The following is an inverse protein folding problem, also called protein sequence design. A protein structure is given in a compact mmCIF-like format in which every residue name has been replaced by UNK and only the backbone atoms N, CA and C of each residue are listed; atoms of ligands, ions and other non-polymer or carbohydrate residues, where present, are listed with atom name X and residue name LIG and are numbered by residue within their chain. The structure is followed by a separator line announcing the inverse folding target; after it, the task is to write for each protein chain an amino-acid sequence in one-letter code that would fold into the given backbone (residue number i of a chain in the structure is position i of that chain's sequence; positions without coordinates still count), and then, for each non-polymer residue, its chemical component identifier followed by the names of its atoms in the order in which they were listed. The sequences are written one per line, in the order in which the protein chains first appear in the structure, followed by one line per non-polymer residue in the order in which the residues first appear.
data_IF_198988912884
#
_entry.id   IF_198988912884
#
_cell.length_a   1.000
_cell.length_b   1.000
_cell.length_c   1.000
_cell.angle_alpha   90.00
_cell.angle_beta   90.00
_cell.angle_gamma   90.00
#
_symmetry.space_group_name_H-M   'P 1'
#
loop_
_entity.id
_entity.type
_entity.pdbx_description
1 polymer ?
#
# COMPACT_ATOMS: atom_id res chain seq x y z
N UNK A 1 -1.39 35.08 -43.75
CA UNK A 1 -0.31 35.17 -42.70
C UNK A 1 -0.62 33.74 -41.88
N UNK A 2 0.07 32.81 -41.93
CA UNK A 2 0.04 31.65 -41.15
C UNK A 2 1.22 31.64 -39.48
N UNK A 3 0.43 32.20 -38.81
CA UNK A 3 1.09 31.84 -37.64
C UNK A 3 1.38 30.36 -37.20
N UNK A 4 2.87 30.54 -37.19
CA UNK A 4 3.72 29.50 -36.81
C UNK A 4 3.50 29.19 -34.85
N UNK A 5 2.59 28.11 -34.90
CA UNK A 5 2.81 27.61 -33.66
C UNK A 5 3.74 26.85 -33.22
N UNK A 6 4.96 28.13 -32.49
CA UNK A 6 5.44 27.61 -31.85
C UNK A 6 5.55 26.65 -30.74
N UNK A 7 5.67 25.22 -31.18
CA UNK A 7 5.26 24.27 -29.87
C UNK A 7 6.84 24.22 -29.22
N UNK A 8 6.76 25.06 -27.76
CA UNK A 8 7.21 24.84 -26.86
C UNK A 8 8.04 23.60 -26.69
N UNK A 9 9.25 23.49 -26.90
CA UNK A 9 9.80 22.08 -26.74
C UNK A 9 10.13 21.24 -25.79
N UNK A 10 9.60 22.76 -24.21
CA UNK A 10 10.21 22.31 -22.60
C UNK A 10 9.07 22.35 -22.04
N UNK A 11 7.91 21.99 -22.07
CA UNK A 11 6.56 21.84 -20.83
C UNK A 11 6.99 20.60 -20.92
N UNK A 12 6.71 20.20 -19.35
CA UNK A 12 7.02 19.20 -18.80
C UNK A 12 5.58 18.20 -19.12
N UNK A 13 6.19 17.15 -19.41
CA UNK A 13 4.84 15.76 -20.01
C UNK A 13 5.04 14.61 -19.16
N UNK A 14 5.55 14.38 -17.85
CA UNK A 14 5.42 13.48 -17.28
C UNK A 14 4.91 14.02 -16.09
N UNK A 15 4.07 13.16 -15.79
CA UNK A 15 3.21 14.02 -14.29
C UNK A 15 2.43 12.54 -13.41
N UNK A 16 2.21 11.68 -14.19
CA UNK A 16 2.12 10.09 -13.13
C UNK A 16 3.29 9.69 -12.77
N UNK A 17 3.82 10.27 -11.58
CA UNK A 17 4.55 9.77 -10.72
C UNK A 17 4.36 9.27 -9.33
N UNK A 18 4.68 8.11 -8.78
CA UNK A 18 4.63 7.79 -7.75
C UNK A 18 5.80 6.82 -7.17
N UNK A 19 5.90 6.91 -5.30
CA UNK A 19 7.01 6.55 -4.88
C UNK A 19 6.78 4.74 -4.01
N UNK A 20 7.65 4.14 -3.81
CA UNK A 20 7.39 2.98 -3.45
C UNK A 20 9.25 2.48 -2.94
N UNK A 21 8.88 1.01 -2.39
CA UNK A 21 9.81 0.62 -1.67
C UNK A 21 9.72 -0.93 -2.25
N UNK A 22 11.11 -1.60 -3.00
CA UNK A 22 11.08 -2.81 -3.57
C UNK A 22 12.00 -3.38 -3.02
N UNK A 23 13.02 -3.04 -1.74
CA UNK A 23 13.95 -3.51 -0.74
C UNK A 23 12.95 -3.54 -0.02
N UNK A 24 13.70 -4.37 1.02
CA UNK A 24 13.35 -4.26 2.74
C UNK A 24 13.99 -3.41 3.57
N UNK A 25 14.68 -2.72 2.72
CA UNK A 25 15.83 -1.40 3.61
C UNK A 25 15.10 -0.02 3.26
N UNK A 26 14.60 0.75 3.98
CA UNK A 26 14.17 2.46 4.22
C UNK A 26 15.47 3.04 3.11
N UNK A 27 16.25 2.52 2.85
CA UNK A 27 17.64 3.42 2.52
C UNK A 27 17.43 3.34 0.60
N UNK A 28 16.66 2.55 0.83
CA UNK A 28 16.81 2.43 -1.67
C UNK A 28 14.63 3.17 -1.30
N UNK A 29 14.92 3.59 -2.40
CA UNK A 29 13.51 4.02 -2.92
C UNK A 29 13.18 3.51 -4.65
N UNK A 30 12.07 3.66 -4.97
CA UNK A 30 11.84 3.23 -6.11
C UNK A 30 10.89 4.28 -6.66
N UNK A 31 11.38 5.13 -7.54
CA UNK A 31 10.47 6.56 -8.39
C UNK A 31 10.06 5.50 -9.81
N UNK A 32 8.83 5.56 -9.13
CA UNK A 32 7.98 4.64 -10.45
C UNK A 32 7.01 5.73 -11.94
N UNK A 33 7.03 5.56 -12.71
CA UNK A 33 6.28 7.01 -13.76
C UNK A 33 5.68 5.75 -14.96
N UNK A 34 4.89 6.52 -15.72
CA UNK A 34 4.60 6.23 -17.23
C UNK A 34 5.24 7.42 -18.30
N UNK A 35 5.63 7.05 -19.23
CA UNK A 35 6.03 8.24 -20.27
C UNK A 35 4.90 7.81 -21.22
N UNK A 36 4.74 8.70 -22.39
CA UNK A 36 3.79 8.45 -23.55
C UNK A 36 4.40 7.36 -24.80
N UNK A 37 6.04 7.60 -24.82
CA UNK A 37 7.23 7.16 -25.69
C UNK A 37 7.45 6.75 -25.32
N UNK A 38 7.76 5.09 -25.34
CA UNK A 38 9.05 4.34 -24.92
C UNK A 38 10.69 4.85 -24.97
N UNK A 39 11.49 4.50 -23.85
CA UNK A 39 12.92 5.12 -24.11
C UNK A 39 13.07 4.93 -22.54
N UNK A 40 14.81 5.20 -22.29
CA UNK A 40 15.39 5.33 -21.49
C UNK A 40 14.70 5.69 -20.51
N UNK A 41 14.97 5.44 -18.90
CA UNK A 41 14.69 5.73 -17.45
C UNK A 41 15.38 6.81 -16.99
N UNK A 42 15.12 8.00 -16.68
CA UNK A 42 16.22 8.90 -15.74
C UNK A 42 15.93 9.31 -14.69
N UNK A 43 16.49 9.46 -13.72
CA UNK A 43 16.02 9.42 -12.61
C UNK A 43 17.11 10.83 -11.74
N UNK A 44 16.86 11.83 -11.67
CA UNK A 44 17.93 13.01 -11.32
C UNK A 44 17.27 13.40 -9.26
N UNK A 45 18.11 13.25 -8.71
CA UNK A 45 17.64 13.51 -7.64
C UNK A 45 18.94 14.05 -6.35
N UNK A 46 18.67 14.82 -5.07
CA UNK A 46 19.01 15.32 -4.47
C UNK A 46 18.97 15.67 -3.52
N UNK A 47 19.29 16.85 -2.91
CA UNK A 47 18.82 18.07 -1.49
C UNK A 47 18.27 19.25 -2.03
N UNK A 48 18.60 19.74 -3.41
CA UNK A 48 18.23 20.81 -3.80
C UNK A 48 17.79 20.39 -5.20
N UNK A 49 16.90 21.62 -5.83
CA UNK A 49 16.55 21.27 -7.08
C UNK A 49 18.11 21.28 -8.31
N UNK A 50 18.92 21.31 -8.08
CA UNK A 50 20.34 21.32 -8.51
C UNK A 50 20.24 19.45 -8.95
N UNK A 51 19.67 18.70 -7.81
CA UNK A 51 19.85 17.16 -7.40
C UNK A 51 21.31 17.23 -7.25
N UNK A 52 22.49 16.82 -7.85
CA UNK A 52 23.29 16.50 -8.09
C UNK A 52 23.82 14.99 -7.93
N UNK A 53 22.82 14.06 -8.41
CA UNK A 53 22.94 12.20 -8.46
C UNK A 53 21.86 11.89 -9.88
N UNK A 54 22.37 11.12 -10.41
CA UNK A 54 21.18 10.40 -11.37
C UNK A 54 21.54 8.98 -11.28
N UNK A 55 20.39 8.42 -11.76
CA UNK A 55 20.49 6.74 -12.00
C UNK A 55 19.92 6.83 -13.30
N UNK A 56 20.51 5.92 -13.94
CA UNK A 56 19.63 6.02 -15.88
C UNK A 56 19.90 4.28 -15.87
N UNK A 57 18.62 3.98 -16.19
CA UNK A 57 18.68 2.53 -16.78
C UNK A 57 18.58 2.29 -18.49
N UNK A 58 18.97 1.56 -19.14
CA UNK A 58 19.04 1.94 -20.74
C UNK A 58 18.33 0.80 -20.99
N UNK A 59 16.73 1.02 -21.00
CA UNK A 59 15.80 0.07 -21.28
C UNK A 59 15.04 0.49 -22.58
N UNK A 60 14.20 0.02 -22.90
CA UNK A 60 12.98 0.79 -23.70
C UNK A 60 11.53 0.44 -23.56
N UNK A 61 10.88 1.41 -22.27
CA UNK A 61 9.87 1.04 -21.98
C UNK A 61 8.81 2.30 -21.66
N UNK A 62 7.32 2.22 -21.24
CA UNK A 62 6.65 3.29 -21.25
C UNK A 62 6.66 3.01 -19.62
N UNK A 63 6.91 2.08 -18.70
CA UNK A 63 6.55 1.99 -17.52
C UNK A 63 7.49 2.23 -16.68
N UNK A 64 8.36 2.66 -16.11
CA UNK A 64 9.87 2.71 -15.73
C UNK A 64 9.53 2.89 -13.80
N UNK A 65 10.78 1.67 -13.46
CA UNK A 65 10.82 1.41 -12.44
C UNK A 65 12.60 1.71 -11.88
N UNK A 66 12.58 3.03 -10.84
CA UNK A 66 13.86 2.82 -10.82
C UNK A 66 14.45 3.25 -8.95
N UNK A 67 15.42 2.51 -8.98
CA UNK A 67 15.60 2.65 -7.46
C UNK A 67 16.75 3.37 -6.90
N UNK A 68 16.32 4.28 -6.48
CA UNK A 68 17.91 5.51 -5.97
C UNK A 68 18.08 4.96 -4.76
N UNK A 69 19.15 5.50 -3.96
CA UNK A 69 19.85 5.09 -2.78
C UNK A 69 19.55 6.50 -1.89
N UNK A 70 19.44 6.44 -0.86
CA UNK A 70 18.84 7.73 0.06
C UNK A 70 20.46 7.26 0.93
N UNK A 71 21.18 8.37 0.50
CA UNK A 71 22.15 8.13 2.09
C UNK A 71 21.92 8.83 3.27
N UNK A 72 21.03 9.81 2.98
CA UNK A 72 20.95 10.24 4.30
C UNK A 72 19.39 9.94 4.64
N UNK A 73 19.14 10.02 6.24
CA UNK A 73 18.05 10.24 6.73
C UNK A 73 17.20 11.73 7.05
N UNK A 74 15.89 11.72 7.06
CA UNK A 74 15.65 13.33 7.68
C UNK A 74 15.95 14.20 6.09
N UNK A 75 14.63 15.32 6.18
CA UNK A 75 15.12 16.52 5.61
C UNK A 75 14.27 16.31 3.81
N UNK A 76 14.30 16.75 3.42
CA UNK A 76 13.49 16.74 1.98
C UNK A 76 14.56 16.44 1.22
N UNK A 77 14.29 15.46 0.39
CA UNK A 77 14.44 15.09 -1.19
C UNK A 77 14.51 15.73 -2.34
N UNK A 78 14.77 16.46 -3.15
CA UNK A 78 14.29 17.06 -4.85
C UNK A 78 14.70 15.69 -5.94
N UNK A 79 13.76 15.74 -6.27
CA UNK A 79 13.67 15.03 -8.06
C UNK A 79 12.95 15.08 -9.15
N UNK A 80 13.25 14.42 -10.22
CA UNK A 80 12.61 14.52 -11.59
C UNK A 80 13.07 13.12 -12.45
N UNK A 81 11.73 13.06 -13.18
CA UNK A 81 12.32 11.78 -14.12
C UNK A 81 11.70 12.35 -15.62
N UNK A 82 12.98 11.41 -16.78
CA UNK A 82 12.85 11.70 -17.85
C UNK A 82 13.19 10.50 -18.90
N UNK A 83 12.48 10.66 -19.52
CA UNK A 83 12.35 9.55 -20.84
C UNK A 83 12.59 9.74 -22.23
N UNK A 84 14.00 10.12 -22.90
CA UNK A 84 13.79 10.45 -24.06
C UNK A 84 13.68 12.14 -24.28
N UNK A 85 12.73 13.07 -24.94
CA UNK A 85 12.47 14.14 -24.46
C UNK A 85 11.42 14.46 -23.52
N UNK A 86 10.83 13.37 -22.97
CA UNK A 86 9.80 13.47 -22.26
C UNK A 86 10.25 14.00 -20.80
N UNK A 87 9.73 14.90 -19.80
CA UNK A 87 10.31 14.75 -18.36
C UNK A 87 9.33 15.18 -17.70
N UNK A 88 10.06 15.51 -16.20
CA UNK A 88 8.75 15.85 -15.00
C UNK A 88 9.13 17.38 -14.36
N UNK A 89 8.43 18.14 -13.75
CA UNK A 89 8.78 19.25 -12.80
C UNK A 89 9.32 18.85 -11.89
N UNK A 90 10.29 19.47 -11.07
CA UNK A 90 10.56 19.31 -9.69
C UNK A 90 9.49 18.64 -8.98
N UNK A 91 9.90 17.82 -7.90
CA UNK A 91 9.18 16.94 -7.44
C UNK A 91 9.80 16.67 -5.64
N UNK A 92 8.91 16.78 -4.55
CA UNK A 92 10.21 16.40 -3.27
C UNK A 92 9.19 15.43 -2.27
N UNK A 93 10.10 14.65 -1.64
CA UNK A 93 9.67 13.73 -1.00
C UNK A 93 10.49 13.73 0.75
N UNK A 94 10.01 13.48 1.65
CA UNK A 94 10.50 13.37 3.05
C UNK A 94 11.35 12.14 3.07
N UNK A 95 12.89 12.51 3.79
CA UNK A 95 13.25 10.80 4.08
C UNK A 95 12.41 10.54 5.53
N UNK A 96 12.88 9.26 5.56
CA UNK A 96 12.68 8.84 7.28
C UNK A 96 13.30 9.84 7.82
N UNK A 97 12.67 10.25 9.26
CA UNK A 97 13.10 10.67 10.13
C UNK A 97 13.95 10.42 11.56
N UNK A 98 14.54 10.65 11.84
CA UNK A 98 15.06 9.97 13.36
C UNK A 98 14.43 10.72 14.37
N UNK A 99 13.16 10.85 14.82
CA UNK A 99 12.89 11.34 15.89
C UNK A 99 11.15 10.90 16.31
N UNK A 100 10.20 11.39 14.99
CA UNK A 100 8.85 10.84 15.13
C UNK A 100 8.53 10.25 14.15
N UNK A 101 7.97 8.53 13.65
CA UNK A 101 7.65 8.55 12.30
C UNK A 101 6.34 8.55 12.34
N UNK A 102 6.00 8.48 10.99
CA UNK A 102 4.43 8.84 10.59
C UNK A 102 3.87 7.92 9.51
N UNK A 103 3.09 7.08 10.27
CA UNK A 103 2.58 6.22 8.56
C UNK A 103 0.78 6.12 8.79
N UNK A 104 0.34 5.97 7.23
CA UNK A 104 -0.93 6.11 7.17
C UNK A 104 -1.08 4.65 7.10
N UNK A 105 -2.52 4.28 7.15
CA UNK A 105 -2.75 2.69 6.65
C UNK A 105 -4.39 3.32 6.28
N UNK A 106 -4.49 2.87 4.95
CA UNK A 106 -6.15 3.11 4.02
C UNK A 106 -6.45 1.81 3.73
N UNK A 107 -7.80 1.85 3.67
CA UNK A 107 -8.40 0.41 2.53
C UNK A 107 -9.51 0.36 2.22
N UNK A 108 -9.73 -0.16 0.97
CA UNK A 108 -11.25 0.22 0.52
C UNK A 108 -11.02 1.35 -0.47
N UNK A 109 -10.14 1.52 -1.36
CA UNK A 109 -9.94 2.67 -2.03
C UNK A 109 -11.16 2.77 -3.43
N UNK A 110 -12.27 2.70 -3.55
CA UNK A 110 -13.14 2.38 -4.28
C UNK A 110 -13.37 3.46 -4.96
N UNK A 111 -13.32 4.43 -4.15
CA UNK A 111 -13.31 5.73 -4.64
C UNK A 111 -12.93 7.24 -4.78
N UNK A 112 -13.05 8.29 -4.78
CA UNK A 112 -12.34 9.96 -4.43
C UNK A 112 -13.02 10.42 -3.35
N UNK A 113 -12.44 9.60 -1.85
CA UNK A 113 -12.37 10.27 -0.96
C UNK A 113 -11.40 11.34 -0.69
N UNK A 114 -11.70 12.54 0.10
CA UNK A 114 -10.88 13.54 0.49
C UNK A 114 -9.95 12.94 1.56
N UNK A 115 -8.68 13.21 0.79
CA UNK A 115 -7.28 12.67 1.77
C UNK A 115 -6.51 13.94 2.45
N UNK A 116 -7.12 14.68 2.35
CA UNK A 116 -6.02 16.03 2.90
C UNK A 116 -5.80 16.09 4.34
N UNK A 117 -6.43 15.34 5.10
CA UNK A 117 -6.36 15.09 6.73
C UNK A 117 -5.44 14.17 6.92
N UNK A 118 -4.81 13.06 5.87
CA UNK A 118 -3.87 12.55 5.64
C UNK A 118 -2.57 13.64 5.19
N UNK A 119 -2.70 14.29 4.28
CA UNK A 119 -1.53 15.55 4.26
C UNK A 119 -1.41 16.12 5.38
N UNK A 120 -2.29 16.53 6.05
CA UNK A 120 -1.80 17.09 7.28
C UNK A 120 -1.22 16.45 8.29
N UNK A 121 -1.41 15.20 8.57
CA UNK A 121 -0.68 14.93 9.71
C UNK A 121 0.77 14.34 9.12
N UNK A 122 1.67 14.45 8.02
CA UNK A 122 2.25 14.53 7.15
C UNK A 122 3.06 13.25 7.14
N UNK A 123 2.64 12.21 6.45
CA UNK A 123 2.78 11.12 6.73
C UNK A 123 4.38 10.52 6.02
N UNK A 124 5.21 9.85 6.38
CA UNK A 124 6.44 9.63 5.53
C UNK A 124 6.45 8.46 4.80
N UNK A 125 4.93 7.60 4.97
CA UNK A 125 4.61 6.40 4.04
C UNK A 125 3.24 6.37 4.50
N UNK A 126 2.78 5.73 3.21
CA UNK A 126 1.23 5.21 3.24
C UNK A 126 1.12 4.24 2.95
N UNK A 127 0.17 3.50 3.31
CA UNK A 127 0.00 1.87 3.37
C UNK A 127 -1.40 1.62 3.24
N UNK A 128 -1.76 0.50 2.54
CA UNK A 128 -2.99 -0.23 2.52
C UNK A 128 -3.36 -1.50 3.02
N UNK A 129 -4.34 -1.63 3.50
CA UNK A 129 -4.81 -2.91 4.04
C UNK A 129 -5.78 -3.77 3.04
N UNK A 130 -5.75 -3.37 1.45
CA UNK A 130 -6.39 -3.96 0.48
C UNK A 130 -7.40 -3.12 -0.28
N UNK A 131 -7.61 -3.85 -1.28
CA UNK A 131 -8.83 -2.98 -1.97
C UNK A 131 -7.83 -2.02 -2.03
N UNK A 132 -6.96 -1.45 -3.48
CA UNK A 132 -6.49 -0.50 -3.84
C UNK A 132 -7.55 0.24 -4.98
N UNK A 133 -8.08 -0.25 -5.75
CA UNK A 133 -9.27 -0.30 -6.94
C UNK A 133 -10.56 -0.82 -6.65
N UNK A 134 -10.87 -0.49 -7.52
CA UNK A 134 -12.34 -0.56 -8.28
C UNK A 134 -12.40 -2.30 -8.24
N UNK A 135 -11.61 -2.45 -9.41
CA UNK A 135 -11.57 -4.03 -9.85
C UNK A 135 -10.84 -3.37 -11.28
N UNK A 136 -10.21 -4.65 -11.70
CA UNK A 136 -9.39 -4.37 -13.09
C UNK A 136 -10.24 -4.63 -14.92
N UNK A 137 -11.66 -5.36 -14.36
CA UNK A 137 -11.89 -5.69 -15.76
C UNK A 137 -12.90 -4.69 -16.34
N UNK A 138 -13.73 -3.43 -15.69
CA UNK A 138 -14.05 -2.41 -16.24
C UNK A 138 -13.35 -1.07 -17.00
N UNK A 139 -12.51 -0.69 -16.90
CA UNK A 139 -11.66 -0.75 -17.62
C UNK A 139 -10.55 -1.07 -18.27
N UNK A 140 -10.49 -2.56 -18.43
CA UNK A 140 -9.28 -3.22 -19.31
C UNK A 140 -10.42 -4.36 -19.81
N UNK A 141 -11.46 -4.91 -19.75
CA UNK A 141 -12.21 -5.84 -20.28
C UNK A 141 -11.98 -7.37 -19.62
N UNK A 142 -12.85 -8.14 -19.89
CA UNK A 142 -13.22 -9.33 -18.92
C UNK A 142 -11.48 -10.12 -19.31
N UNK A 143 -11.47 -10.50 -18.42
CA UNK A 143 -9.91 -12.10 -18.43
C UNK A 143 -8.53 -10.96 -18.64
N UNK A 144 -8.47 -9.55 -18.59
CA UNK A 144 -7.60 -8.88 -18.68
C UNK A 144 -6.42 -8.84 -17.49
N UNK A 145 -5.29 -9.69 -17.49
CA UNK A 145 -4.77 -10.33 -16.15
C UNK A 145 -3.48 -8.78 -16.10
N UNK A 146 -3.24 -8.56 -17.28
CA UNK A 146 -1.61 -7.48 -17.11
C UNK A 146 -2.13 -6.07 -17.15
N UNK A 147 -3.09 -6.01 -17.76
CA UNK A 147 -3.63 -4.29 -17.36
C UNK A 147 -3.79 -3.40 -15.88
N UNK A 148 -2.88 -2.53 -16.29
CA UNK A 148 -3.08 -1.68 -15.09
C UNK A 148 -3.64 -0.45 -15.23
N UNK A 149 -4.45 -0.02 -16.20
CA UNK A 149 -5.08 1.21 -16.07
C UNK A 149 -5.85 1.75 -14.70
N UNK A 150 -6.51 0.89 -13.85
CA UNK A 150 -7.01 1.51 -12.53
C UNK A 150 -5.91 1.76 -12.50
N UNK A 151 -5.15 1.25 -11.50
CA UNK A 151 -3.79 1.87 -10.82
C UNK A 151 -3.27 3.21 -11.60
N UNK A 152 -3.04 3.28 -12.65
CA UNK A 152 -2.51 4.85 -13.28
C UNK A 152 -3.96 5.81 -12.87
N UNK A 153 -5.32 5.39 -13.19
CA UNK A 153 -6.16 6.30 -12.25
C UNK A 153 -6.30 6.43 -11.21
N UNK A 154 -5.91 5.51 -10.06
CA UNK A 154 -5.67 5.88 -8.93
C UNK A 154 -4.69 7.07 -8.46
N UNK A 155 -3.01 6.88 -9.08
CA UNK A 155 -2.22 7.65 -9.15
C UNK A 155 -2.47 9.09 -9.76
N UNK A 156 -3.49 9.24 -10.94
CA UNK A 156 -3.70 10.54 -11.61
C UNK A 156 -4.19 11.24 -10.53
N UNK A 157 -5.46 10.52 -10.04
CA UNK A 157 -6.66 11.27 -8.89
C UNK A 157 -5.99 12.40 -7.80
N UNK A 158 -4.84 11.41 -7.01
CA UNK A 158 -3.68 12.30 -6.51
C UNK A 158 -2.52 12.23 -6.26
N UNK A 159 -2.16 12.98 -7.85
CA UNK A 159 -0.81 12.77 -7.57
C UNK A 159 0.22 13.82 -6.81
N UNK A 160 -0.02 14.32 -6.15
CA UNK A 160 0.41 15.20 -5.40
C UNK A 160 0.71 14.56 -4.01
N UNK A 161 -0.11 13.25 -3.54
CA UNK A 161 0.67 12.41 -2.41
C UNK A 161 1.35 11.44 -3.39
N UNK A 162 0.98 10.92 -4.17
CA UNK A 162 1.74 9.44 -4.38
C UNK A 162 3.27 9.76 -5.48
N UNK A 163 3.25 11.14 -5.37
CA UNK A 163 5.04 11.42 -5.84
C UNK A 163 6.00 12.30 -4.91
N UNK A 164 4.67 12.48 -3.71
CA UNK A 164 5.58 13.05 -2.43
C UNK A 164 5.72 12.19 -0.77
N UNK A 165 4.93 10.73 -1.13
CA UNK A 165 4.97 9.52 0.12
C UNK A 165 5.20 8.49 -0.53
N UNK A 166 6.00 7.73 -0.29
CA UNK A 166 6.58 6.15 -0.71
C UNK A 166 5.02 5.53 -0.06
N UNK A 167 4.51 4.60 -1.62
CA UNK A 167 3.16 4.02 -1.22
C UNK A 167 3.53 2.53 -1.26
N UNK A 168 3.09 1.45 -0.08
CA UNK A 168 3.35 0.37 -0.11
C UNK A 168 1.63 -0.29 0.02
N UNK A 169 1.08 -0.64 -1.25
CA UNK A 169 -0.15 -1.27 -0.84
C UNK A 169 -0.24 -2.92 -0.73
N UNK A 170 -1.16 -3.40 0.08
CA UNK A 170 -1.93 -4.76 0.32
C UNK A 170 -2.43 -5.47 -0.63
N UNK A 171 -2.58 -6.39 -0.89
CA UNK A 171 -3.35 -6.68 -1.82
C UNK A 171 -5.21 -6.99 -1.11
N UNK A 172 -6.12 -6.83 -1.96
CA UNK A 172 -7.48 -6.97 -1.88
C UNK A 172 -8.29 -7.85 -2.98
N UNK A 173 -9.64 -8.29 -2.80
CA UNK A 173 -9.82 -9.23 -3.80
C UNK A 173 -10.16 -8.44 -5.13
N UNK A 174 -10.35 -6.84 -5.12
CA UNK A 174 -10.71 -6.02 -6.22
C UNK A 174 -9.55 -5.45 -6.93
N UNK A 175 -8.01 -5.65 -6.23
CA UNK A 175 -7.15 -5.71 -6.74
C UNK A 175 -6.43 -6.74 -7.62
N UNK A 176 -7.58 -8.56 -7.99
CA UNK A 176 -7.53 -9.33 -8.94
C UNK A 176 -8.78 -9.17 -9.74
N UNK A 177 -9.39 -8.85 -9.18
CA UNK A 177 -11.02 -9.12 -10.34
C UNK A 177 -10.86 -8.76 -11.66
N UNK A 178 -10.36 -9.79 -12.66
CA UNK A 178 -10.17 -9.48 -14.14
C UNK A 178 -11.90 -10.36 -14.80
N UNK A 179 -13.16 -10.03 -14.08
CA UNK A 179 -14.32 -11.11 -14.06
C UNK A 179 -15.18 -10.07 -13.33
N UNK A 180 -16.81 -9.67 -13.92
CA UNK A 180 -17.64 -9.98 -12.87
C UNK A 180 -17.66 -10.78 -11.59
N UNK A 181 -17.83 -10.30 -10.49
CA UNK A 181 -17.96 -12.02 -9.79
C UNK A 181 -19.22 -12.67 -10.19
N UNK A 182 -20.62 -12.00 -10.22
CA UNK A 182 -21.84 -12.98 -10.13
C UNK A 182 -22.39 -13.08 -8.73
N UNK A 183 -23.25 -13.94 -9.21
CA UNK A 183 -24.38 -14.21 -7.92
C UNK A 183 -23.96 -15.95 -7.76
N UNK A 184 -23.45 -16.71 -8.67
CA UNK A 184 -22.92 -18.26 -8.52
C UNK A 184 -21.36 -18.24 -9.06
N UNK A 185 -20.80 -19.43 -8.49
CA UNK A 185 -19.32 -19.15 -8.93
C UNK A 185 -19.84 -19.68 -11.08
N UNK A 186 -19.01 -18.86 -11.77
CA UNK A 186 -18.77 -19.08 -12.90
C UNK A 186 -17.66 -20.05 -13.73
N UNK A 187 -18.15 -20.28 -14.90
CA UNK A 187 -16.95 -21.53 -15.05
C UNK A 187 -15.51 -20.90 -15.82
N UNK A 188 -15.37 -19.87 -15.68
CA UNK A 188 -14.08 -19.06 -15.89
C UNK A 188 -13.58 -18.48 -14.19
N UNK A 189 -12.39 -18.34 -13.68
CA UNK A 189 -11.76 -18.19 -13.22
C UNK A 189 -12.22 -16.12 -12.59
N UNK A 190 -12.93 -15.85 -12.06
CA UNK A 190 -13.05 -13.77 -11.80
C UNK A 190 -11.71 -13.41 -10.90
N UNK A 191 -10.65 -14.25 -10.67
CA UNK A 191 -9.60 -13.32 -9.72
C UNK A 191 -8.40 -13.75 -10.82
N UNK A 192 -7.28 -13.09 -10.51
CA UNK A 192 -6.28 -13.59 -11.17
C UNK A 192 -5.76 -13.33 -9.70
N UNK A 193 -5.33 -14.88 -9.57
CA UNK A 193 -4.49 -15.06 -7.82
C UNK A 193 -3.36 -14.28 -7.77
N UNK A 194 -2.37 -14.41 -8.81
CA UNK A 194 -1.44 -13.97 -8.98
C UNK A 194 -1.02 -12.20 -8.99
N UNK A 195 -2.00 -11.97 -9.01
CA UNK A 195 -2.05 -10.64 -8.73
C UNK A 195 -1.52 -9.81 -9.98
N UNK A 196 -1.17 -10.15 -11.26
CA UNK A 196 -0.15 -9.71 -12.33
C UNK A 196 -0.49 -8.16 -12.67
N UNK A 197 -1.10 -7.56 -12.77
CA UNK A 197 -1.71 -6.34 -13.14
C UNK A 197 -1.06 -5.59 -11.55
N UNK A 198 -1.59 -5.83 -10.39
CA UNK A 198 -0.77 -5.27 -9.43
C UNK A 198 0.33 -5.81 -9.36
N UNK A 199 1.33 -6.61 -9.41
CA UNK A 199 3.10 -6.76 -9.51
C UNK A 199 3.49 -6.32 -10.55
N UNK A 200 2.65 -6.02 -11.89
CA UNK A 200 3.59 -5.07 -12.65
C UNK A 200 3.60 -3.60 -12.40
N UNK A 201 2.76 -3.25 -11.98
CA UNK A 201 2.47 -2.03 -11.38
C UNK A 201 3.44 -1.62 -10.92
N UNK A 202 3.25 -2.31 -9.29
CA UNK A 202 3.89 -2.00 -7.83
C UNK A 202 4.99 -2.65 -7.45
N UNK A 203 6.19 -2.19 -7.56
CA UNK A 203 7.43 -3.20 -7.02
C UNK A 203 7.61 -3.17 -5.86
N UNK A 204 7.32 -4.25 -5.12
CA UNK A 204 7.49 -4.63 -3.35
C UNK A 204 8.44 -5.51 -3.32
N UNK A 205 8.63 -5.79 -2.31
CA UNK A 205 9.84 -6.40 -1.61
C UNK A 205 9.63 -8.10 -2.11
N UNK A 206 10.09 -9.00 -1.97
CA UNK A 206 10.27 -10.04 -1.97
C UNK A 206 9.05 -10.81 -3.25
N UNK A 207 8.42 -11.30 -3.25
CA UNK A 207 7.46 -12.13 -3.66
C UNK A 207 6.20 -11.15 -4.29
N UNK A 208 5.75 -9.81 -3.61
CA UNK A 208 4.96 -8.85 -4.14
C UNK A 208 3.72 -8.74 -3.92
N UNK A 209 3.36 -10.20 -3.58
CA UNK A 209 1.58 -10.32 -3.35
C UNK A 209 1.50 -10.80 -1.57
N UNK A 210 3.15 -11.03 -1.22
CA UNK A 210 3.61 -11.48 0.71
C UNK A 210 4.88 -10.09 0.41
N UNK A 211 4.92 -9.51 2.07
CA UNK A 211 6.06 -8.73 1.55
C UNK A 211 6.20 -8.43 3.08
N UNK A 212 7.44 -7.93 3.46
CA UNK A 212 7.48 -7.15 5.05
C UNK A 212 8.41 -6.11 4.47
N UNK A 213 8.42 -4.85 5.10
CA UNK A 213 9.59 -3.86 5.42
C UNK A 213 9.38 -3.37 6.13
N UNK A 214 10.87 -3.30 6.61
CA UNK A 214 11.05 -2.83 8.16
C UNK A 214 11.97 -1.37 8.45
N UNK A 215 11.60 -0.42 9.19
CA UNK A 215 12.20 0.66 9.26
C UNK A 215 13.16 0.87 10.65
N UNK A 216 14.56 0.21 11.26
CA UNK A 216 14.84 -0.23 12.00
C UNK A 216 15.52 1.30 12.64
N UNK A 217 15.64 1.56 12.23
CA UNK A 217 15.52 3.20 13.41
C UNK A 217 14.30 3.37 14.00
N UNK A 218 13.67 3.04 14.19
CA UNK A 218 12.01 3.07 14.97
C UNK A 218 11.72 1.53 15.49
N UNK A 219 12.74 0.71 15.03
CA UNK A 219 11.99 -0.79 15.61
C UNK A 219 10.58 -1.30 14.97
N UNK A 220 10.32 -0.92 13.93
CA UNK A 220 9.33 -1.45 13.47
C UNK A 220 9.21 -2.26 12.25
N UNK A 221 9.09 -3.32 12.15
CA UNK A 221 8.37 -4.40 10.53
C UNK A 221 7.11 -4.14 10.30
N UNK A 222 6.65 -4.06 9.36
CA UNK A 222 5.30 -3.85 8.74
C UNK A 222 5.45 -5.57 7.76
N UNK A 223 4.12 -6.27 8.03
CA UNK A 223 4.08 -7.72 7.23
C UNK A 223 2.89 -7.54 6.26
N UNK A 224 2.82 -7.83 4.69
CA UNK A 224 1.57 -7.84 4.29
C UNK A 224 1.36 -9.48 3.82
N UNK A 225 0.28 -9.61 4.22
CA UNK A 225 -0.85 -10.95 3.65
C UNK A 225 -1.71 -10.93 2.78
N UNK A 226 -1.61 -12.02 1.97
CA UNK A 226 -2.31 -11.99 0.90
C UNK A 226 -3.73 -12.86 1.06
N UNK A 227 -4.43 -12.18 2.24
CA UNK A 227 -5.47 -12.88 2.75
C UNK A 227 -7.26 -12.02 2.27
N UNK A 228 -7.95 -12.41 1.79
CA UNK A 228 -9.00 -12.06 1.33
C UNK A 228 -10.26 -12.94 0.65
N UNK A 229 -11.26 -13.18 1.39
CA UNK A 229 -12.57 -13.96 0.57
C UNK A 229 -11.98 -15.31 0.83
N UNK A 230 -11.75 -15.62 1.98
CA UNK A 230 -11.15 -17.18 2.26
C UNK A 230 -12.08 -18.35 2.45
N UNK A 231 -13.50 -17.84 2.08
CA UNK A 231 -14.35 -18.75 2.09
C UNK A 231 -14.43 -19.38 0.86
N UNK A 232 -13.96 -18.50 -0.47
CA UNK A 232 -14.27 -18.96 -1.59
C UNK A 232 -12.94 -19.82 -1.95
N UNK A 233 -12.11 -20.32 -1.19
CA UNK A 233 -11.00 -21.12 -1.79
C UNK A 233 -11.68 -22.28 -2.26
N UNK A 234 -10.81 -22.82 -3.38
CA UNK A 234 -11.37 -23.50 -4.04
C UNK A 234 -11.79 -24.05 -5.46
N UNK A 235 -12.95 -22.39 -5.15
CA UNK A 235 -13.57 -22.23 -6.05
C UNK A 235 -13.31 -20.88 -7.17
N UNK A 236 -14.45 -21.49 -8.51
CA UNK A 236 -13.60 -19.75 -9.30
C UNK A 236 -13.78 -18.11 -8.88
N UNK A 237 -14.11 -18.22 -7.61
CA UNK A 237 -14.16 -17.04 -6.81
C UNK A 237 -12.98 -16.94 -6.25
N UNK A 238 -12.19 -17.72 -5.67
CA UNK A 238 -10.50 -18.05 -4.81
C UNK A 238 -9.81 -16.50 -5.57
N UNK A 239 -10.10 -15.75 -4.50
CA UNK A 239 -8.78 -14.56 -4.79
C UNK A 239 -7.56 -14.50 -4.09
N UNK A 240 -7.18 -15.13 -2.87
CA UNK A 240 -6.09 -15.36 -2.04
C UNK A 240 -5.43 -16.10 -2.38
N UNK A 241 -3.96 -16.17 -2.27
CA UNK A 241 -3.01 -17.44 -1.97
C UNK A 241 -3.76 -18.12 -0.97
N UNK A 242 -3.08 -19.76 -0.75
CA UNK A 242 -3.79 -20.47 0.14
C UNK A 242 -3.07 -20.03 1.55
N UNK A 243 -4.07 -20.58 2.43
CA UNK A 243 -3.67 -20.04 3.83
C UNK A 243 -3.51 -20.99 5.17
N UNK A 244 -3.57 -22.16 4.87
CA UNK A 244 -3.26 -23.75 5.38
C UNK A 244 -1.94 -23.53 6.00
N UNK A 245 -1.98 -24.27 6.88
CA UNK A 245 -0.48 -24.81 8.15
C UNK A 245 0.58 -25.17 7.24
N UNK A 246 0.43 -25.53 5.97
CA UNK A 246 1.31 -26.42 4.86
C UNK A 246 1.36 -25.33 3.60
N UNK A 247 0.58 -24.22 3.74
CA UNK A 247 0.63 -23.40 2.13
C UNK A 247 2.19 -22.39 2.88
N UNK A 248 2.57 -22.15 1.52
CA UNK A 248 3.72 -21.07 1.48
C UNK A 248 3.82 -19.83 2.38
N UNK A 249 2.59 -19.02 2.19
CA UNK A 249 2.47 -17.95 2.93
C UNK A 249 2.13 -17.76 4.93
N UNK A 250 1.50 -19.29 4.79
CA UNK A 250 1.58 -19.47 6.36
C UNK A 250 3.22 -19.78 7.30
N UNK A 251 4.07 -20.75 6.16
CA UNK A 251 5.62 -20.84 6.43
C UNK A 251 6.43 -19.68 6.54
N UNK A 252 5.85 -18.87 5.88
CA UNK A 252 6.63 -17.80 5.42
C UNK A 252 6.58 -16.91 6.60
N UNK A 253 5.08 -16.81 6.90
CA UNK A 253 4.69 -15.88 8.10
C UNK A 253 4.99 -16.18 9.26
N UNK A 254 4.89 -17.51 9.36
CA UNK A 254 5.48 -18.22 10.95
C UNK A 254 7.27 -17.78 11.27
N UNK A 255 8.12 -18.05 9.96
CA UNK A 255 9.17 -18.07 10.10
C UNK A 255 9.59 -16.36 10.43
N UNK A 256 9.19 -15.62 9.63
CA UNK A 256 8.89 -14.10 9.66
C UNK A 256 8.98 -13.54 11.23
N UNK A 257 7.79 -14.37 12.07
CA UNK A 257 7.68 -14.38 12.97
C UNK A 257 8.01 -14.61 14.22
N UNK A 258 9.30 -15.71 13.92
CA UNK A 258 10.09 -16.18 14.59
C UNK A 258 11.34 -16.07 14.98
N UNK A 259 11.73 -15.56 13.52
CA UNK A 259 13.01 -14.94 13.31
C UNK A 259 13.37 -13.02 13.56
N UNK A 260 12.01 -12.85 14.18
CA UNK A 260 11.50 -11.19 14.68
C UNK A 260 12.75 -10.78 15.28
N UNK A 261 13.34 -9.59 15.10
CA UNK A 261 13.86 -9.15 16.21
C UNK A 261 13.28 -7.44 16.13
N UNK A 262 12.57 -7.13 15.74
CA UNK A 262 11.52 -5.85 16.05
C UNK A 262 10.48 -5.91 17.15
N UNK A 263 10.52 -4.62 17.76
CA UNK A 263 9.62 -4.57 18.78
C UNK A 263 8.05 -4.48 18.70
N UNK A 264 7.94 -3.55 17.42
CA UNK A 264 6.87 -3.38 16.59
C UNK A 264 6.77 -4.51 15.59
N UNK A 265 5.33 -5.36 14.91
CA UNK A 265 4.94 -5.81 13.62
C UNK A 265 3.57 -5.36 14.01
N UNK A 266 3.57 -4.57 12.65
CA UNK A 266 2.31 -4.00 12.15
C UNK A 266 1.61 -5.18 11.17
N UNK A 267 0.65 -5.97 10.97
CA UNK A 267 0.45 -7.02 10.56
C UNK A 267 -0.90 -6.23 9.22
N UNK A 268 -0.74 -6.78 7.88
CA UNK A 268 -1.76 -5.77 6.83
C UNK A 268 -2.18 -7.48 6.17
N UNK A 269 -3.74 -7.01 5.88
CA UNK A 269 -4.33 -7.60 5.25
C UNK A 269 -5.92 -7.53 4.73
N UNK A 270 -6.82 -8.17 4.01
CA UNK A 270 -8.00 -7.53 3.40
C UNK A 270 -8.95 -9.03 3.86
N UNK A 271 -8.92 -9.18 5.11
CA UNK A 271 -10.19 -10.11 5.28
C UNK A 271 -10.90 -10.19 6.88
N UNK A 272 -11.97 -10.41 7.30
CA UNK A 272 -12.60 -9.99 8.11
C UNK A 272 -11.48 -10.53 9.34
N UNK A 273 -11.46 -9.91 10.51
CA UNK A 273 -10.46 -10.17 11.66
C UNK A 273 -10.66 -12.00 12.66
N UNK A 274 -12.32 -11.62 12.74
CA UNK A 274 -12.78 -13.29 13.34
C UNK A 274 -12.45 -14.59 12.59
N UNK A 275 -12.45 -14.05 11.16
CA UNK A 275 -12.61 -15.53 10.25
C UNK A 275 -11.51 -15.77 10.22
N UNK A 276 -10.17 -14.70 9.92
CA UNK A 276 -8.86 -15.13 9.71
C UNK A 276 -8.09 -15.71 11.01
N UNK A 277 -8.44 -15.42 12.20
CA UNK A 277 -7.80 -15.48 13.17
C UNK A 277 -8.30 -16.85 13.95
N UNK A 278 -9.65 -17.64 13.29
CA UNK A 278 -10.28 -18.57 13.28
C UNK A 278 -9.32 -20.02 12.94
N UNK A 279 -8.94 -19.71 11.58
CA UNK A 279 -7.86 -20.55 10.58
C UNK A 279 -6.88 -21.12 10.78
N UNK A 280 -6.68 -22.25 10.46
CA UNK A 280 -5.78 -23.25 11.14
C UNK A 280 -5.98 -23.96 12.47
N UNK A 281 -7.17 -23.84 13.16
CA UNK A 281 -7.67 -24.28 14.70
C UNK A 281 -7.06 -23.06 15.15
N UNK A 282 -7.28 -21.59 15.21
CA UNK A 282 -6.25 -20.59 15.58
C UNK A 282 -4.82 -20.69 15.89
N UNK A 283 -3.74 -21.13 14.83
CA UNK A 283 -2.32 -20.65 14.88
C UNK A 283 -1.95 -19.54 13.99
N UNK A 284 -3.73 -19.00 12.87
CA UNK A 284 -2.94 -17.64 12.87
C UNK A 284 -3.25 -16.69 13.79
N UNK A 285 -4.21 -16.64 14.73
CA UNK A 285 -4.25 -15.93 15.97
C UNK A 285 -2.85 -16.32 16.97
N UNK A 286 -2.31 -16.94 16.92
CA UNK A 286 -1.51 -17.62 17.73
C UNK A 286 0.11 -16.90 16.96
N UNK A 287 0.31 -16.71 15.86
CA UNK A 287 0.97 -15.99 15.15
C UNK A 287 0.89 -14.75 15.01
N UNK A 288 -0.08 -13.89 14.99
CA UNK A 288 -0.67 -12.43 15.20
C UNK A 288 -0.81 -12.55 16.11
N UNK A 289 -0.51 -12.61 17.35
CA UNK A 289 -0.07 -12.49 18.71
C UNK A 289 1.49 -11.86 18.95
N UNK A 290 2.24 -12.60 18.34
CA UNK A 290 3.81 -12.23 18.05
C UNK A 290 3.78 -11.12 17.18
N UNK A 291 2.75 -10.49 16.67
CA UNK A 291 3.01 -8.96 16.26
C UNK A 291 2.55 -7.95 17.45
N UNK A 292 2.32 -6.72 17.22
CA UNK A 292 1.89 -5.85 18.05
C UNK A 292 0.47 -5.34 17.85
N UNK A 293 -0.24 -5.43 16.63
CA UNK A 293 -1.21 -5.18 16.19
C UNK A 293 -1.67 -5.58 14.52
N UNK A 294 -3.14 -6.35 14.25
CA UNK A 294 -3.34 -6.30 12.73
C UNK A 294 -4.16 -5.60 12.33
N UNK A 295 -3.70 -5.13 11.22
CA UNK A 295 -5.14 -4.35 10.68
C UNK A 295 -5.38 -4.70 9.33
N UNK A 296 -6.53 -4.87 9.55
CA UNK A 296 -7.19 -5.23 7.73
C UNK A 296 -8.48 -3.84 7.32
N UNK A 297 -9.05 -4.24 6.03
CA UNK A 297 -9.69 -3.37 5.47
C UNK A 297 -10.89 -4.32 4.98
N UNK A 298 -11.97 -4.58 5.55
CA UNK A 298 -13.12 -5.60 5.25
C UNK A 298 -14.36 -4.92 6.13
N UNK A 299 -15.34 -5.09 4.92
CA UNK A 299 -17.05 -4.92 5.51
C UNK A 299 -17.37 -2.86 5.76
N UNK A 300 -16.53 -2.21 5.54
CA UNK A 300 -16.62 -0.69 5.21
C UNK A 300 -17.01 -0.15 6.42
N UNK A 301 -16.04 -0.52 7.50
CA UNK A 301 -15.93 0.44 8.66
C UNK A 301 -15.10 0.29 9.75
N UNK A 302 -15.27 1.24 10.42
CA UNK A 302 -13.83 1.58 11.35
C UNK A 302 -13.62 0.48 12.92
N UNK A 303 -13.13 0.01 13.26
CA UNK A 303 -12.69 -1.01 14.43
C UNK A 303 -12.05 -1.10 15.44
N UNK A 304 -11.93 -1.17 16.26
CA UNK A 304 -10.99 -1.97 17.06
C UNK A 304 -11.41 -3.12 18.65
N UNK A 305 -11.13 -4.39 18.03
CA UNK A 305 -11.14 -5.46 18.63
C UNK A 305 -10.24 -5.81 19.18
N UNK A 306 -10.20 -6.55 20.68
CA UNK A 306 -9.32 -6.82 21.99
C UNK A 306 -9.82 -8.51 21.68
N UNK A 307 -8.89 -9.09 21.34
CA UNK A 307 -8.45 -10.53 21.76
C UNK A 307 -7.52 -10.92 22.17
N UNK A 308 -7.26 -11.85 23.42
CA UNK A 308 -6.41 -12.30 24.10
C UNK A 308 -5.85 -11.24 24.65
N UNK A 309 -6.02 -10.11 24.92
CA UNK A 309 -4.54 -8.92 24.99
C UNK A 309 -4.03 -8.34 23.58
N UNK A 310 -4.84 -9.12 22.68
CA UNK A 310 -4.37 -8.00 21.46
C UNK A 310 -4.97 -7.63 20.62
N UNK A 311 -4.52 -6.67 19.81
CA UNK A 311 -5.46 -5.56 19.30
C UNK A 311 -5.84 -5.79 17.64
N UNK A 312 -6.84 -6.06 17.14
CA UNK A 312 -7.35 -6.14 15.75
C UNK A 312 -7.70 -4.75 15.45
N UNK A 313 -7.66 -4.09 14.26
CA UNK A 313 -7.82 -3.11 13.59
C UNK A 313 -8.81 -3.58 12.54
N UNK A 314 -9.80 -2.81 12.07
CA UNK A 314 -10.30 -2.64 10.77
C UNK A 314 -10.44 -0.85 10.44
N UNK A 315 -9.96 -0.59 8.66
CA UNK A 315 -10.53 0.70 8.55
C UNK A 315 -11.01 0.84 7.17
N UNK A 316 -12.02 2.06 6.58
CA UNK A 316 -11.97 1.95 5.53
C UNK A 316 -12.14 3.07 4.57
N UNK A 317 -11.86 2.99 3.41
CA UNK A 317 -12.17 5.01 3.48
C UNK A 317 -14.07 5.04 2.34
N UNK A 318 -14.16 3.83 2.64
CA UNK A 318 -15.51 3.90 2.17
C UNK A 318 -16.81 3.59 3.22
N UNK A 319 -16.51 3.80 4.64
CA UNK A 319 -17.85 3.58 5.54
C UNK A 319 -18.83 3.39 5.02
N UNK A 320 -19.40 2.32 5.22
CA UNK A 320 -21.52 1.91 4.56
C UNK A 320 -21.71 1.39 5.94
N UNK A 321 -21.89 1.48 7.27
CA UNK A 321 -21.82 1.04 8.45
C UNK A 321 -21.34 -0.13 9.17
N UNK A 322 -21.68 -0.70 9.92
CA UNK A 322 -20.81 -1.73 10.29
C UNK A 322 -21.83 -3.21 10.24
N UNK A 323 -20.98 -3.90 9.08
CA UNK A 323 -21.65 -4.98 8.22
C UNK A 323 -21.45 -6.42 9.42
N UNK A 324 -20.15 -6.31 9.72
CA UNK A 324 -19.47 -7.46 10.49
C UNK A 324 -18.73 -7.67 11.69
N UNK A 325 -19.51 -6.52 12.80
CA UNK A 325 -18.63 -6.48 13.84
C UNK A 325 -18.23 -7.57 14.70
N UNK A 326 -16.91 -7.54 15.19
CA UNK A 326 -16.40 -8.28 16.19
C UNK A 326 -17.01 -8.39 17.09
N UNK A 327 -17.48 -10.07 17.54
CA UNK A 327 -17.85 -10.08 19.54
C UNK A 327 -17.32 -9.39 20.34
N UNK A 328 -15.81 -8.86 20.00
CA UNK A 328 -14.86 -8.57 21.02
C UNK A 328 -14.52 -7.14 20.95
N UNK A 329 -15.38 -6.48 19.80
CA UNK A 329 -15.21 -4.86 19.27
C UNK A 329 -15.59 -4.24 20.71
N UNK A 330 -14.13 -3.32 21.04
CA UNK A 330 -13.92 -2.41 21.44
C UNK A 330 -14.43 -1.15 21.43
N UNK A 331 -14.31 -0.74 19.95
CA UNK A 331 -14.42 0.27 19.71
C UNK A 331 -15.10 0.11 17.76
N UNK A 332 -16.50 0.80 17.88
CA UNK A 332 -17.10 0.28 16.70
C UNK A 332 -17.59 1.56 15.72
N UNK A 333 -17.51 2.07 14.17
CA UNK A 333 -18.23 3.03 13.72
C UNK A 333 -18.38 2.80 12.61
N UNK A 334 -19.31 3.01 12.05
CA UNK A 334 -19.94 2.95 10.53
C UNK A 334 -19.67 4.59 9.69
N UNK A 335 -18.44 4.64 9.20
CA UNK A 335 -17.95 6.52 8.83
C UNK A 335 -16.45 6.23 8.15
N UNK A 336 -16.26 7.03 7.22
CA UNK A 336 -14.70 6.74 6.47
C UNK A 336 -13.78 7.03 7.74
N UNK A 337 -12.70 6.14 7.50
CA UNK A 337 -11.94 6.26 8.34
C UNK A 337 -10.24 5.72 7.88
N UNK A 338 -9.07 6.31 8.25
CA UNK A 338 -7.73 5.52 8.21
C UNK A 338 -7.21 5.36 9.42
N UNK A 339 -6.19 4.54 9.38
CA UNK A 339 -5.49 4.54 10.64
C UNK A 339 -3.88 5.66 10.76
N UNK A 340 -3.43 6.21 11.88
CA UNK A 340 -2.59 6.98 12.04
C UNK A 340 -1.58 5.91 13.06
N UNK A 341 -0.70 5.79 12.64
CA UNK A 341 0.58 4.73 13.47
C UNK A 341 1.65 6.15 13.40
N UNK A 342 1.94 6.12 15.33
CA UNK A 342 3.16 7.64 15.25
C UNK A 342 3.87 6.69 16.62
N UNK A 343 5.31 6.75 15.94
CA UNK A 343 6.23 5.92 16.44
C UNK A 343 7.55 6.58 16.92
N UNK A 344 8.06 6.56 17.98
CA UNK A 344 8.71 7.91 18.76
C UNK A 344 9.94 6.55 19.12
N UNK A 345 11.55 6.94 19.48
CA UNK A 345 12.10 5.84 19.81
C UNK A 345 12.58 5.87 21.13
N UNK A 346 12.65 7.10 21.84
CA UNK A 346 13.21 7.06 23.42
C UNK A 346 12.01 7.71 24.38
N UNK A 347 11.22 6.90 24.89
CA UNK A 347 10.78 5.56 24.88
C UNK A 347 10.54 5.02 23.67
N UNK A 348 10.52 4.11 23.38
CA UNK A 348 9.98 3.23 21.74
C UNK A 348 8.81 2.80 21.82
N UNK A 349 7.28 3.61 21.61
CA UNK A 349 6.04 3.74 21.91
C UNK A 349 5.73 4.04 20.33
N UNK A 350 4.60 3.47 19.87
CA UNK A 350 3.52 3.54 18.68
C UNK A 350 2.23 3.63 19.36
N UNK A 351 1.98 4.94 18.93
CA UNK A 351 0.15 5.36 18.91
C UNK A 351 -0.52 5.00 18.08
N UNK A 352 -1.33 4.24 18.13
CA UNK A 352 -2.18 3.98 16.84
C UNK A 352 -3.79 4.75 16.95
N UNK A 353 -3.96 5.63 15.83
CA UNK A 353 -5.39 6.46 16.14
C UNK A 353 -6.21 6.00 14.79
N UNK A 354 -7.13 5.74 15.20
CA UNK A 354 -8.42 5.18 14.08
C UNK A 354 -8.87 7.06 13.66
N UNK A 355 -8.65 7.59 12.63
CA UNK A 355 -9.15 8.68 12.00
C UNK A 355 -10.01 8.66 11.38
N UNK A 356 -11.22 9.92 11.42
CA UNK A 356 -12.00 10.02 10.35
C UNK A 356 -11.18 10.99 9.09
N UNK A 357 -11.68 11.39 7.57
CA UNK A 357 -11.25 11.77 6.98
C UNK A 357 -11.74 13.60 7.08
N UNK A 358 -12.11 13.76 8.09
CA UNK A 358 -12.25 14.91 8.33
C UNK A 358 -10.76 15.37 9.51
N UNK A 359 -9.99 14.57 9.84
CA UNK A 359 -8.92 14.51 11.00
C UNK A 359 -9.64 14.44 12.41
N UNK A 360 -10.78 14.09 12.57
CA UNK A 360 -10.85 13.77 13.97
C UNK A 360 -10.44 12.47 14.69
N UNK A 361 -10.11 12.61 15.54
CA UNK A 361 -10.08 11.17 16.75
C UNK A 361 -10.89 10.55 16.82
N UNK A 362 -11.04 9.41 16.39
CA UNK A 362 -11.92 8.64 16.56
C UNK A 362 -12.22 7.47 17.57
N UNK A 363 -10.67 6.76 17.61
CA UNK A 363 -10.42 5.88 18.95
C UNK A 363 -8.74 6.02 18.84
N UNK A 364 -7.78 5.88 20.24
CA UNK A 364 -6.96 5.79 20.34
C UNK A 364 -6.15 4.85 21.34
N UNK A 365 -4.96 4.39 21.19
CA UNK A 365 -4.50 3.18 21.83
C UNK A 365 -3.09 2.94 21.83
N UNK A 366 -2.38 3.12 22.95
CA UNK A 366 -0.69 3.11 22.47
C UNK A 366 0.42 1.82 23.09
N UNK A 367 0.57 1.64 22.36
CA UNK A 367 1.64 0.24 22.91
C UNK A 367 2.54 0.75 23.27
N UNK A 368 3.61 -0.10 23.86
CA UNK A 368 5.07 0.02 25.05
C UNK A 368 6.41 -0.72 24.63
#
# INVERSE_FOLDING_TARGET
ASSLVILNANEPSIDQIWLGHRSHDPGKLVVNWISKEPGESIVRFGRTEEYGQEVRIANDTTLHHVEIPLAETGGVYHYSVQTGKQFSKDATFKGYPTDVLRVAVVADWQGLPDLSAIKKDNVHLLLTAGDNIKNIHQLCGAGKKACVKPYLQLIERYPELFRSVPFMPVLGNHDKQIRPRGNKPPEKPVYDIEATAFRRFFELPGDEWKWHFDIPGFDIRFAALDLHHISDQGSTWQSSHSFGKESEQFLWYDKLMKDNERKFVVTLYNERNGSMRAQARGAWHGMFRKSAIAITGFGYYAERAEVDGFSYYNTSLSGKGTHYPDPKSAFLKGEDSYILLTITKNPAKMVVEIKGLDGRVLDRKTYL
#
